data_IF_338061534184
#
_entry.id   IF_338061534184
#
_cell.length_a   1.000
_cell.length_b   1.000
_cell.length_c   1.000
_cell.angle_alpha   90.00
_cell.angle_beta   90.00
_cell.angle_gamma   90.00
#
_symmetry.space_group_name_H-M   'P 1'
#
loop_
_entity.id
_entity.type
_entity.pdbx_description
1 polymer ?
#
# COMPACT_ATOMS: atom_id res chain seq x y z
N UNK A 1 0.91 -0.67 17.86
CA UNK A 1 2.11 -0.14 17.72
C UNK A 1 1.87 -0.30 15.85
N UNK A 2 2.07 1.06 15.49
CA UNK A 2 2.27 1.11 13.87
C UNK A 2 3.95 0.17 13.40
N UNK A 3 3.52 -0.13 12.39
CA UNK A 3 4.89 -0.34 11.41
C UNK A 3 4.98 -0.06 10.25
N UNK A 4 5.98 0.53 9.34
CA UNK A 4 6.01 1.05 8.13
C UNK A 4 7.06 0.30 7.23
N UNK A 5 6.76 0.26 6.08
CA UNK A 5 7.73 -0.56 5.05
C UNK A 5 7.74 0.57 3.73
N UNK A 6 8.59 0.97 3.26
CA UNK A 6 8.96 1.26 2.05
C UNK A 6 9.27 0.33 0.86
N UNK A 7 8.44 0.48 0.17
CA UNK A 7 8.94 -0.74 -1.36
C UNK A 7 8.83 0.30 -2.38
N UNK A 8 10.11 -0.20 -3.06
CA UNK A 8 10.80 0.27 -4.51
C UNK A 8 10.34 -0.96 -5.46
N UNK A 9 9.43 0.42 -6.23
CA UNK A 9 8.97 -0.49 -7.27
C UNK A 9 9.67 -0.89 -8.69
N UNK A 10 9.48 -1.76 -10.04
CA UNK A 10 10.16 -1.70 -10.83
C UNK A 10 9.70 -0.47 -11.64
N UNK A 11 10.07 -0.09 -12.51
CA UNK A 11 9.53 1.33 -13.12
C UNK A 11 8.14 0.83 -13.96
N UNK A 12 6.90 1.37 -13.95
CA UNK A 12 5.78 1.60 -14.14
C UNK A 12 4.51 2.42 -14.56
N UNK A 13 3.76 2.32 -15.44
CA UNK A 13 2.81 3.54 -15.96
C UNK A 13 1.79 2.77 -16.19
N UNK A 14 0.35 3.54 -16.57
CA UNK A 14 -0.98 3.18 -16.15
C UNK A 14 -1.40 2.22 -15.14
N UNK A 15 -2.75 1.94 -14.95
CA UNK A 15 -2.80 1.18 -14.14
C UNK A 15 -2.97 0.34 -13.74
N UNK A 16 -2.45 -0.49 -12.20
CA UNK A 16 -2.34 -2.11 -12.19
C UNK A 16 -2.62 -2.05 -10.93
N UNK A 17 -2.78 -3.84 -10.66
CA UNK A 17 -2.68 -4.06 -9.18
C UNK A 17 -1.65 -4.71 -8.70
N UNK A 18 -0.90 -3.99 -7.72
CA UNK A 18 0.29 -4.36 -6.62
C UNK A 18 -0.48 -5.04 -5.30
N UNK A 19 0.28 -6.18 -5.10
CA UNK A 19 0.84 -6.70 -3.96
C UNK A 19 2.08 -6.70 -3.23
N UNK A 20 2.01 -6.43 -2.13
CA UNK A 20 3.42 -6.83 -1.31
C UNK A 20 2.85 -7.84 -0.11
N UNK A 21 3.35 -8.97 0.27
CA UNK A 21 3.85 -9.62 1.04
C UNK A 21 4.18 -9.21 2.50
N UNK A 22 3.42 -8.77 3.57
CA UNK A 22 4.31 -8.73 4.57
C UNK A 22 3.43 -8.95 5.91
N UNK A 23 4.55 -10.07 6.93
CA UNK A 23 3.64 -10.77 7.62
C UNK A 23 2.83 -9.42 9.13
N UNK A 24 3.37 -8.68 9.53
CA UNK A 24 3.03 -7.87 10.24
C UNK A 24 1.17 -7.01 9.68
N UNK A 25 0.71 -7.55 8.59
CA UNK A 25 -0.29 -7.03 8.15
C UNK A 25 -1.44 -8.34 7.75
N UNK A 26 -2.71 -8.61 8.53
CA UNK A 26 -4.00 -9.71 7.76
C UNK A 26 -5.06 -8.76 7.66
N UNK A 27 -6.28 -9.46 7.59
CA UNK A 27 -7.21 -9.02 7.20
C UNK A 27 -7.73 -8.51 7.55
N UNK A 28 -7.62 -7.96 8.66
CA UNK A 28 -8.63 -6.71 9.39
C UNK A 28 -8.03 -6.02 10.00
N UNK A 29 -6.38 -5.51 9.54
CA UNK A 29 -5.40 -4.58 10.04
C UNK A 29 -6.18 -3.32 8.73
N UNK A 30 -5.48 -2.45 9.24
CA UNK A 30 -5.49 -0.54 8.99
C UNK A 30 -4.29 -0.57 8.19
N UNK A 31 -4.52 -0.29 6.89
CA UNK A 31 -2.93 0.08 6.27
C UNK A 31 -3.60 1.39 5.50
N UNK A 32 -2.32 2.12 5.24
CA UNK A 32 -2.52 3.20 4.32
C UNK A 32 -1.13 2.72 3.45
N UNK A 33 -2.00 3.36 2.36
CA UNK A 33 -0.11 3.28 1.46
C UNK A 33 -0.73 4.66 0.78
N UNK A 34 0.96 4.83 0.41
CA UNK A 34 1.26 6.48 -0.46
C UNK A 34 2.07 6.35 -1.02
N UNK A 35 2.33 6.88 -2.47
CA UNK A 35 2.86 6.75 -3.79
C UNK A 35 3.66 7.93 -4.10
N UNK A 36 5.24 7.91 -4.27
CA UNK A 36 5.76 8.95 -5.13
C UNK A 36 6.75 8.62 -5.54
N UNK A 37 6.91 9.35 -6.98
CA UNK A 37 8.49 9.09 -7.34
C UNK A 37 9.54 9.25 -6.71
N UNK A 38 10.79 8.55 -7.56
CA UNK A 38 12.18 8.93 -6.58
C UNK A 38 13.08 8.85 -7.34
N UNK A 39 14.04 8.97 -7.14
CA UNK A 39 15.21 9.26 -8.30
C UNK A 39 16.39 8.38 -7.54
N UNK A 40 16.34 7.22 -8.45
CA UNK A 40 17.78 6.13 -8.51
C UNK A 40 19.04 6.82 -8.83
N UNK A 41 18.97 7.65 -9.46
CA UNK A 41 20.82 7.80 -9.82
C UNK A 41 21.36 9.27 -9.12
N UNK A 42 20.36 10.18 -8.39
CA UNK A 42 20.51 11.30 -7.01
C UNK A 42 21.12 10.86 -6.11
N UNK A 43 21.59 11.38 -5.06
CA UNK A 43 22.04 11.31 -3.87
C UNK A 43 21.46 10.73 -3.12
N UNK A 44 21.77 9.94 -2.14
CA UNK A 44 20.63 9.21 -1.35
C UNK A 44 19.99 10.18 -0.15
N UNK A 45 18.81 9.91 -0.17
CA UNK A 45 18.35 10.35 1.84
C UNK A 45 19.48 9.89 2.95
N UNK A 46 19.11 10.30 4.27
CA UNK A 46 20.01 10.26 5.48
C UNK A 46 19.94 9.10 5.55
N UNK A 47 19.06 8.01 5.57
CA UNK A 47 18.85 6.22 5.37
C UNK A 47 19.68 5.96 4.64
N UNK A 48 20.08 6.30 3.24
CA UNK A 48 20.79 5.68 2.06
C UNK A 48 19.62 5.42 1.78
N UNK A 49 18.43 5.12 1.56
CA UNK A 49 17.64 5.37 0.53
C UNK A 49 17.34 6.33 -0.93
N UNK A 50 16.60 6.21 -2.04
CA UNK A 50 16.89 6.92 -3.12
C UNK A 50 15.75 8.00 -2.72
N UNK A 51 15.81 8.89 -3.20
CA UNK A 51 15.20 10.20 -2.69
C UNK A 51 14.37 10.48 -3.65
N UNK A 52 13.11 10.61 -2.92
CA UNK A 52 11.68 10.68 -3.32
C UNK A 52 11.49 12.50 -4.07
N UNK A 53 10.58 12.77 -5.06
CA UNK A 53 10.48 14.07 -5.35
C UNK A 53 8.98 14.05 -6.32
N UNK A 54 8.58 15.32 -6.05
CA UNK A 54 7.19 15.45 -6.65
C UNK A 54 7.46 15.61 -8.55
N UNK A 55 7.08 14.90 -9.15
CA UNK A 55 7.57 14.80 -10.50
C UNK A 55 5.91 15.86 -11.27
N UNK A 56 5.99 15.59 -12.44
CA UNK A 56 4.51 16.10 -13.02
C UNK A 56 3.54 14.95 -13.39
N UNK A 57 3.91 13.88 -13.36
CA UNK A 57 2.78 12.34 -13.31
C UNK A 57 1.91 12.45 -12.09
N UNK A 58 0.44 12.37 -12.54
CA UNK A 58 0.08 12.29 -11.25
C UNK A 58 -0.19 10.51 -10.74
N UNK A 59 0.00 10.56 -9.48
CA UNK A 59 0.59 9.09 -9.34
C UNK A 59 -0.74 8.81 -7.64
N UNK A 60 -1.55 7.64 -8.10
CA UNK A 60 -2.66 7.23 -6.91
C UNK A 60 -2.84 6.04 -6.70
N UNK A 61 -2.93 6.34 -5.37
CA UNK A 61 -3.34 4.66 -4.36
C UNK A 61 -4.89 4.37 -4.64
N UNK A 62 -5.50 3.27 -5.06
CA UNK A 62 -6.66 3.33 -5.04
C UNK A 62 -6.66 1.62 -4.57
N UNK A 63 -8.27 1.32 -3.63
CA UNK A 63 -8.43 0.31 -3.66
C UNK A 63 -7.68 -0.38 -2.39
N UNK A 64 -7.00 -0.05 -1.82
CA UNK A 64 -6.09 -0.63 -0.41
C UNK A 64 -6.94 -2.18 0.18
N UNK A 65 -6.43 -3.06 -0.18
CA UNK A 65 -7.22 -4.18 0.69
C UNK A 65 -6.03 -5.03 1.47
N UNK A 66 -6.29 -5.26 2.87
CA UNK A 66 -5.62 -6.19 3.28
C UNK A 66 -6.07 -7.49 3.33
N UNK A 67 -4.91 -8.23 3.33
CA UNK A 67 -5.13 -9.45 3.06
C UNK A 67 -4.54 -10.33 4.35
N UNK A 68 -4.78 -11.70 4.97
CA UNK A 68 -4.70 -12.47 5.77
C UNK A 68 -5.36 -13.76 5.96
N UNK A 69 -5.02 -14.89 6.47
CA UNK A 69 -5.80 -16.18 7.15
C UNK A 69 -7.33 -15.25 7.79
N UNK A 70 -8.24 -15.77 7.52
CA UNK A 70 -8.34 -17.16 6.61
C UNK A 70 -8.89 -16.86 5.51
N UNK A 71 -9.41 -15.82 4.82
CA UNK A 71 -9.49 -15.63 3.43
C UNK A 71 -8.16 -16.41 2.76
N UNK A 72 -6.77 -15.89 3.03
CA UNK A 72 -5.71 -15.77 1.77
C UNK A 72 -4.50 -16.51 2.92
N UNK A 73 -4.36 -17.09 2.91
CA UNK A 73 -2.56 -17.91 3.49
C UNK A 73 -1.44 -16.75 3.76
N UNK A 74 -1.34 -15.59 3.03
CA UNK A 74 -0.48 -15.05 2.80
C UNK A 74 -0.90 -13.67 3.31
N UNK A 75 -0.20 -13.30 4.55
CA UNK A 75 -0.26 -11.85 5.05
C UNK A 75 0.03 -10.74 3.83
N UNK A 76 -0.74 -9.82 3.95
CA UNK A 76 -0.18 -8.62 2.91
C UNK A 76 -1.10 -7.49 2.79
N UNK A 77 -0.71 -6.72 1.51
CA UNK A 77 -1.23 -5.86 1.04
C UNK A 77 -1.89 -6.09 -0.62
N UNK A 78 -3.37 -5.78 -1.00
CA UNK A 78 -2.99 -5.53 -2.32
C UNK A 78 -3.62 -4.13 -2.65
N UNK A 79 -3.09 -3.17 -3.58
CA UNK A 79 -3.49 -2.34 -3.93
C UNK A 79 -3.45 -1.65 -5.46
N UNK A 80 -4.43 -0.73 -5.90
CA UNK A 80 -4.50 -0.61 -7.56
C UNK A 80 -3.60 0.97 -7.55
N UNK A 81 -2.35 0.88 -8.25
CA UNK A 81 -1.55 2.03 -8.41
C UNK A 81 -1.95 2.69 -9.92
N UNK A 82 -2.07 3.71 -10.08
CA UNK A 82 -2.03 4.39 -10.84
C UNK A 82 -1.65 5.48 -11.50
N UNK A 83 -0.43 5.36 -12.66
CA UNK A 83 0.21 6.15 -12.41
C UNK A 83 -0.12 6.86 -14.09
N UNK A 84 -0.51 8.39 -14.31
CA UNK A 84 -1.21 8.61 -15.40
C UNK A 84 0.53 9.52 -15.68
N UNK A 85 0.96 8.88 -16.48
CA UNK A 85 2.42 9.22 -17.41
C UNK A 85 2.71 8.19 -18.92
N UNK A 86 3.06 8.60 -19.90
CA UNK A 86 3.07 7.80 -21.08
C UNK A 86 3.65 6.90 -20.98
N UNK A 87 4.92 7.31 -20.37
CA UNK A 87 6.24 6.00 -20.00
C UNK A 87 6.31 5.71 -18.44
N UNK A 88 7.04 4.65 -18.82
CA UNK A 88 6.69 4.32 -16.94
C UNK A 88 7.94 4.90 -16.14
N UNK A 89 7.60 5.51 -15.02
CA UNK A 89 8.09 5.75 -13.83
C UNK A 89 8.71 5.06 -12.69
N UNK A 90 9.68 5.56 -11.93
CA UNK A 90 10.50 5.09 -10.46
C UNK A 90 9.40 5.17 -9.75
N UNK A 91 8.50 4.38 -8.96
CA UNK A 91 7.48 4.81 -7.92
C UNK A 91 8.25 3.95 -6.82
N UNK A 92 7.41 4.82 -5.79
CA UNK A 92 7.81 3.89 -4.31
C UNK A 92 6.35 3.90 -3.79
N UNK A 93 6.24 3.30 -2.67
CA UNK A 93 5.36 3.17 -2.09
C UNK A 93 5.85 2.81 -0.61
N UNK A 94 4.80 3.57 0.72
CA UNK A 94 5.04 3.46 1.76
C UNK A 94 4.12 3.16 2.51
N UNK A 95 4.14 2.00 2.96
CA UNK A 95 3.56 0.85 3.34
C UNK A 95 3.22 1.29 5.23
N UNK A 96 2.07 1.20 5.67
CA UNK A 96 1.88 1.81 7.23
C UNK A 96 0.50 0.82 7.59
N UNK A 97 1.06 -0.45 8.41
CA UNK A 97 -0.17 -0.89 9.43
C UNK A 97 -0.39 0.33 10.75
N UNK A 98 -1.32 0.53 11.11
CA UNK A 98 -1.69 1.04 12.16
C UNK A 98 -1.79 -0.08 13.40
N UNK A 99 -2.04 -0.53 13.46
CA UNK A 99 -1.67 -1.53 14.83
C UNK A 99 -1.44 -2.82 13.97
N UNK A 100 -0.63 -3.86 14.16
CA UNK A 100 0.02 -4.94 13.75
C UNK A 100 0.10 -5.76 15.34
N UNK A 101 -0.65 -5.52 16.35
CA UNK A 101 -0.62 -6.07 17.12
C UNK A 101 -1.98 -7.30 17.36
N UNK A 102 -3.27 -6.72 16.93
CA UNK A 102 -4.73 -7.14 17.18
C UNK A 102 -5.26 -7.04 16.57
N UNK A 103 -6.10 -7.57 15.55
CA UNK A 103 -6.59 -7.23 14.71
C UNK A 103 -8.42 -7.05 15.45
N UNK A 104 -8.85 -7.56 17.04
CA UNK A 104 -9.53 -7.25 17.61
C UNK A 104 -10.08 -5.99 17.69
N UNK A 105 -8.87 -5.03 17.47
CA UNK A 105 -9.42 -3.54 18.23
C UNK A 105 -9.96 -2.67 17.19
N UNK A 106 -10.08 -3.43 15.73
CA UNK A 106 -11.02 -2.91 14.90
C UNK A 106 -12.22 -3.10 15.19
N UNK A 107 -13.34 -2.28 15.03
CA UNK A 107 -14.69 -1.77 15.18
C UNK A 107 -15.52 -2.21 13.81
N UNK A 108 -16.62 -3.09 13.92
CA UNK A 108 -17.13 -2.94 12.55
C UNK A 108 -18.10 -2.95 12.84
N UNK A 109 -19.21 -2.08 12.35
CA UNK A 109 -20.17 -1.07 11.96
C UNK A 109 -21.02 -1.22 10.57
N UNK A 110 -21.98 -1.52 10.40
CA UNK A 110 -22.76 -1.44 8.75
C UNK A 110 -23.84 -0.82 9.48
N UNK A 111 -23.64 0.16 8.36
CA UNK A 111 -24.58 1.56 8.12
C UNK A 111 -25.52 1.11 7.60
N UNK A 112 -27.06 1.18 8.02
CA UNK A 112 -28.12 0.67 7.78
C UNK A 112 -28.57 1.03 6.28
N UNK A 113 -28.63 -0.01 5.16
CA UNK A 113 -29.21 -0.50 4.07
C UNK A 113 -28.12 -0.90 3.49
N UNK A 114 -26.57 -0.93 4.10
CA UNK A 114 -25.00 -1.78 3.90
C UNK A 114 -25.63 -3.24 4.04
N UNK A 115 -24.79 -3.83 2.59
CA UNK A 115 -24.79 -5.13 2.72
C UNK A 115 -23.90 -6.17 3.52
N UNK A 116 -24.33 -6.80 4.60
CA UNK A 116 -24.22 -7.65 5.57
C UNK A 116 -23.05 -8.69 5.24
N UNK A 117 -22.34 -9.68 5.50
CA UNK A 117 -22.09 -11.19 5.56
C UNK A 117 -23.60 -12.43 5.52
N UNK A 118 -23.32 -12.87 4.31
CA UNK A 118 -24.83 -14.04 4.53
C UNK A 118 -24.36 -15.13 6.00
N UNK A 119 -25.05 -15.75 6.71
CA UNK A 119 -24.35 -16.72 7.56
C UNK A 119 -25.29 -18.16 7.16
#
# INVERSE_FOLDING_TARGET
MSESIRVFWPPTNGTGSFNFNWPPINANSVVLVTASEYNPSGPPDADGSAQRFLGAATIRVNDIVPHGPPSDPNHGVTFQLEVDWGSPLNVCTDITVLDTANSSTTQVFYVEGAASPAH
#
